data_IF_926219064703
#
_entry.id   IF_926219064703
#
_cell.length_a   1.000
_cell.length_b   1.000
_cell.length_c   1.000
_cell.angle_alpha   90.00
_cell.angle_beta   90.00
_cell.angle_gamma   90.00
#
_symmetry.space_group_name_H-M   'P 1'
#
loop_
_entity.id
_entity.type
_entity.pdbx_description
1 polymer ?
#
# COMPACT_ATOMS: atom_id res chain seq x y z
N UNK A 1 -4.53 -12.81 -25.10
CA UNK A 1 -3.27 -13.40 -24.18
C UNK A 1 -1.94 -13.91 -24.58
N UNK A 2 -0.63 -13.97 -23.82
CA UNK A 2 0.53 -14.36 -24.59
C UNK A 2 1.44 -14.80 -23.34
N UNK A 3 1.92 -15.92 -23.58
CA UNK A 3 2.86 -16.61 -22.49
C UNK A 3 3.92 -15.28 -22.09
N UNK A 4 4.34 -14.79 -23.16
CA UNK A 4 5.72 -13.28 -22.44
C UNK A 4 5.09 -12.63 -21.55
N UNK A 5 3.48 -11.71 -21.67
CA UNK A 5 3.01 -11.34 -20.73
C UNK A 5 2.85 -11.96 -19.68
N UNK A 6 2.18 -12.71 -19.74
CA UNK A 6 2.43 -13.73 -18.25
C UNK A 6 3.42 -13.63 -17.73
N UNK A 7 4.85 -14.37 -18.11
CA UNK A 7 5.92 -14.30 -17.23
C UNK A 7 6.53 -13.05 -17.04
N UNK A 8 6.33 -12.01 -17.87
CA UNK A 8 6.58 -10.69 -17.36
C UNK A 8 6.13 -10.07 -16.31
N UNK A 9 4.93 -10.45 -16.57
CA UNK A 9 3.92 -10.05 -15.87
C UNK A 9 4.30 -10.83 -14.23
N UNK A 10 4.36 -11.68 -13.83
CA UNK A 10 4.87 -12.77 -12.57
C UNK A 10 6.60 -11.87 -12.17
N UNK A 11 7.39 -12.04 -13.08
CA UNK A 11 8.83 -11.49 -12.88
C UNK A 11 8.21 -9.70 -12.34
N UNK A 12 7.41 -9.42 -12.77
CA UNK A 12 7.43 -7.68 -12.54
C UNK A 12 6.88 -7.58 -11.54
N UNK A 13 5.86 -8.68 -10.57
CA UNK A 13 5.12 -8.72 -9.53
C UNK A 13 5.85 -9.27 -8.25
N UNK A 14 6.39 -10.57 -8.99
CA UNK A 14 7.67 -10.80 -8.36
C UNK A 14 8.98 -10.09 -7.67
N UNK A 15 9.47 -9.14 -8.54
CA UNK A 15 10.52 -7.82 -8.66
C UNK A 15 9.68 -7.24 -7.56
N UNK A 16 8.60 -6.28 -7.51
CA UNK A 16 7.82 -5.03 -6.77
C UNK A 16 7.65 -5.88 -5.72
N UNK A 17 6.75 -6.96 -5.18
CA UNK A 17 6.63 -7.55 -4.00
C UNK A 17 8.20 -7.75 -3.33
N UNK A 18 9.00 -8.48 -3.67
CA UNK A 18 10.51 -8.40 -3.01
C UNK A 18 11.30 -7.40 -3.16
N UNK A 19 11.11 -6.66 -3.63
CA UNK A 19 12.17 -4.74 -3.29
C UNK A 19 11.30 -3.99 -2.50
N UNK A 20 10.01 -4.54 -2.27
CA UNK A 20 8.96 -3.41 -1.66
C UNK A 20 9.70 -3.36 -0.06
N UNK A 21 10.14 -4.00 0.77
CA UNK A 21 11.28 -4.21 1.93
C UNK A 21 12.20 -2.99 1.62
N UNK A 22 13.01 -3.26 1.11
CA UNK A 22 14.45 -3.09 0.44
C UNK A 22 13.89 -1.37 -0.18
N UNK A 23 13.12 -1.12 -0.89
CA UNK A 23 12.80 0.67 -1.16
C UNK A 23 12.42 1.22 -0.15
N UNK A 24 11.17 0.22 0.29
CA UNK A 24 10.88 1.54 1.71
C UNK A 24 11.72 1.63 2.77
N UNK A 25 12.26 0.36 3.19
CA UNK A 25 13.23 0.27 4.64
C UNK A 25 14.45 0.25 4.41
N UNK A 26 15.14 0.03 3.72
CA UNK A 26 16.81 0.27 3.32
C UNK A 26 17.14 1.56 2.57
N UNK A 27 16.33 1.88 1.38
CA UNK A 27 16.38 2.86 0.43
C UNK A 27 15.64 4.26 1.45
N UNK A 28 14.86 4.28 1.57
CA UNK A 28 13.86 5.21 2.26
C UNK A 28 13.24 5.93 1.28
N UNK A 29 12.72 5.74 -0.18
CA UNK A 29 12.49 5.48 -1.43
C UNK A 29 11.13 5.77 -1.04
N UNK A 30 9.79 5.98 -2.04
CA UNK A 30 8.75 6.21 -1.31
C UNK A 30 7.79 4.97 -1.68
N UNK A 31 6.90 4.70 -1.33
CA UNK A 31 6.49 3.37 -0.60
C UNK A 31 6.25 2.48 -1.90
N UNK A 32 6.43 1.65 -1.62
CA UNK A 32 6.13 0.50 -3.16
C UNK A 32 4.62 0.58 -3.27
N UNK A 33 4.08 -0.10 -2.22
CA UNK A 33 2.65 -0.06 -1.30
C UNK A 33 1.39 0.80 -0.87
N UNK A 34 2.34 2.28 -0.17
CA UNK A 34 2.05 2.44 0.60
C UNK A 34 0.31 3.39 0.28
N UNK A 35 0.36 3.49 -1.04
CA UNK A 35 -0.84 3.98 -1.69
C UNK A 35 -1.88 2.89 -1.99
N UNK A 36 -3.32 3.55 -2.28
CA UNK A 36 -4.27 2.51 -3.05
C UNK A 36 -3.86 2.64 -4.65
N UNK A 37 -3.19 3.72 -4.95
CA UNK A 37 -2.59 3.64 -6.47
C UNK A 37 -1.37 2.95 -6.48
N UNK A 38 -1.37 1.90 -7.26
CA UNK A 38 -0.05 1.52 -7.51
C UNK A 38 0.89 2.42 -8.44
N UNK A 39 1.20 3.30 -7.93
CA UNK A 39 2.44 4.07 -8.76
C UNK A 39 3.77 3.63 -9.46
N UNK A 40 4.73 2.76 -8.69
CA UNK A 40 5.47 1.67 -9.30
C UNK A 40 5.14 0.78 -10.20
N UNK A 41 3.95 0.05 -10.74
CA UNK A 41 3.40 -0.83 -11.14
C UNK A 41 3.04 0.50 -12.68
N UNK A 42 2.50 1.50 -12.44
CA UNK A 42 2.71 2.69 -13.78
C UNK A 42 3.60 3.19 -13.95
N UNK A 43 4.87 3.14 -13.04
CA UNK A 43 6.50 3.74 -13.68
C UNK A 43 6.94 2.74 -14.63
N UNK A 44 6.38 1.40 -14.21
CA UNK A 44 7.13 0.31 -15.44
C UNK A 44 6.44 0.02 -15.89
N UNK A 45 5.44 0.55 -16.44
CA UNK A 45 4.38 0.56 -17.61
C UNK A 45 4.88 1.83 -18.77
N UNK A 46 5.30 2.75 -17.86
CA UNK A 46 5.34 4.02 -18.43
C UNK A 46 7.31 3.82 -19.02
N UNK A 47 7.98 3.25 -18.62
CA UNK A 47 9.54 2.23 -18.96
C UNK A 47 8.92 1.50 -20.04
N UNK A 48 7.77 0.36 -19.72
CA UNK A 48 7.80 -0.25 -20.62
C UNK A 48 7.10 0.18 -22.35
N UNK A 49 6.78 1.07 -22.14
CA UNK A 49 5.98 1.76 -23.33
C UNK A 49 7.05 3.40 -23.99
N UNK A 50 7.92 3.86 -23.04
CA UNK A 50 8.73 4.94 -24.01
C UNK A 50 10.40 4.49 -23.94
N UNK A 51 10.30 2.89 -23.34
CA UNK A 51 11.76 2.82 -23.95
C UNK A 51 12.08 0.99 -24.30
N UNK A 52 11.45 0.22 -23.50
CA UNK A 52 11.29 -0.94 -23.50
C UNK A 52 10.68 -1.36 -25.31
N UNK A 53 9.24 -0.75 -25.29
CA UNK A 53 8.38 -1.10 -26.37
C UNK A 53 9.16 -0.39 -28.14
N UNK A 54 9.51 0.42 -28.10
CA UNK A 54 10.25 1.30 -28.90
C UNK A 54 11.55 0.51 -29.29
N UNK A 55 12.47 0.27 -28.25
CA UNK A 55 13.70 -0.47 -28.42
C UNK A 55 12.95 -1.79 -29.20
N UNK A 56 12.41 -2.44 -28.68
CA UNK A 56 12.11 -4.07 -28.95
C UNK A 56 11.43 -3.95 -30.51
N UNK A 57 10.75 -3.00 -30.64
CA UNK A 57 9.97 -2.80 -31.94
C UNK A 57 11.42 -2.67 -33.24
N UNK A 58 12.38 -2.44 -32.36
CA UNK A 58 13.56 -2.55 -33.76
C UNK A 58 13.82 -3.50 -34.41
N UNK A 59 13.29 -4.64 -33.93
CA UNK A 59 13.02 -6.16 -34.20
C UNK A 59 11.97 -6.64 -34.50
N UNK A 60 11.80 -6.76 -36.09
CA UNK A 60 10.02 -7.24 -36.35
C UNK A 60 9.68 -8.42 -35.57
N UNK A 61 8.04 -8.28 -34.98
CA UNK A 61 7.49 -9.11 -34.14
C UNK A 61 7.91 -9.25 -32.90
N UNK A 62 8.74 -8.16 -32.35
CA UNK A 62 9.24 -8.50 -30.88
C UNK A 62 8.23 -6.91 -30.21
N UNK A 63 7.87 -6.22 -30.93
CA UNK A 63 7.18 -5.51 -30.30
C UNK A 63 5.80 -5.90 -29.35
N UNK A 64 5.33 -5.03 -27.91
CA UNK A 64 4.56 -5.26 -27.31
C UNK A 64 3.21 -4.90 -27.80
N UNK A 65 1.64 -5.55 -27.62
CA UNK A 65 0.87 -5.07 -27.95
C UNK A 65 -0.05 -4.34 -26.77
N UNK A 66 -0.91 -3.69 -26.60
CA UNK A 66 -1.51 -3.15 -25.40
C UNK A 66 -2.30 -4.04 -25.00
N UNK A 67 -2.78 -4.93 -24.97
CA UNK A 67 -3.24 -6.01 -24.32
C UNK A 67 -2.51 -6.96 -23.48
N UNK A 68 -0.86 -6.87 -23.93
CA UNK A 68 -0.08 -7.82 -23.02
C UNK A 68 0.21 -6.62 -22.01
N UNK A 69 0.21 -5.33 -22.39
CA UNK A 69 0.71 -4.41 -21.24
C UNK A 69 -0.39 -4.58 -20.02
N UNK A 70 -1.08 -4.65 -20.63
CA UNK A 70 -2.78 -4.42 -19.59
C UNK A 70 -2.64 -6.09 -18.92
N UNK A 71 -1.82 -6.98 -19.61
CA UNK A 71 -1.75 -8.27 -18.64
C UNK A 71 -0.52 -8.13 -17.50
N UNK A 72 0.68 -7.35 -17.97
CA UNK A 72 1.62 -7.23 -17.24
C UNK A 72 1.01 -5.93 -15.95
N UNK A 73 0.65 -5.40 -16.34
CA UNK A 73 0.17 -3.99 -15.31
C UNK A 73 -1.04 -4.64 -14.21
N UNK A 74 -1.61 -5.52 -14.97
CA UNK A 74 -2.28 -6.40 -13.64
C UNK A 74 -1.70 -7.26 -13.17
N UNK A 75 -0.67 -8.02 -13.19
CA UNK A 75 0.54 -8.92 -12.28
C UNK A 75 0.63 -8.15 -11.46
N UNK A 76 1.39 -6.94 -12.03
CA UNK A 76 2.47 -6.05 -11.44
C UNK A 76 1.39 -4.95 -10.22
N UNK A 77 0.43 -5.17 -10.09
CA UNK A 77 -0.66 -4.54 -9.04
C UNK A 77 -1.19 -4.99 -8.12
N UNK A 78 -1.17 -6.56 -8.26
CA UNK A 78 -0.95 -7.52 -7.27
C UNK A 78 0.45 -7.54 -6.60
N UNK A 79 1.55 -7.26 -7.47
CA UNK A 79 2.53 -7.65 -6.34
C UNK A 79 2.80 -6.40 -5.68
N UNK A 80 2.09 -4.77 -6.15
CA UNK A 80 2.80 -4.15 -5.48
C UNK A 80 2.06 -3.91 -4.04
N UNK A 81 0.50 -4.69 -4.00
CA UNK A 81 -0.34 -4.77 -2.76
C UNK A 81 0.28 -5.56 -1.79
N UNK A 82 1.27 -6.75 -2.41
CA UNK A 82 1.61 -7.63 -1.85
C UNK A 82 3.02 -6.70 -0.50
N UNK A 83 3.92 -6.06 -1.50
CA UNK A 83 4.91 -5.25 -1.00
C UNK A 83 5.11 -4.12 0.15
N UNK A 84 3.61 -3.87 0.52
CA UNK A 84 3.45 -3.10 0.99
C UNK A 84 3.03 -3.37 2.93
N UNK A 85 2.23 -2.13 3.08
CA UNK A 85 1.61 -2.36 4.52
C UNK A 85 0.18 -3.53 4.58
N UNK A 86 -0.23 -3.90 2.74
CA UNK A 86 -1.08 -4.72 2.80
C UNK A 86 -0.60 -6.80 3.29
N UNK A 87 0.63 -7.04 3.28
CA UNK A 87 1.22 -7.88 3.72
C UNK A 87 2.58 -7.70 4.35
N UNK A 88 4.02 -7.88 3.68
CA UNK A 88 5.30 -7.93 4.12
C UNK A 88 5.82 -6.34 5.29
N UNK A 89 4.72 -5.26 5.44
CA UNK A 89 5.08 -4.41 6.65
C UNK A 89 4.69 -4.97 7.80
N UNK A 90 3.75 -5.90 8.01
CA UNK A 90 2.63 -5.79 9.25
C UNK A 90 2.64 -7.28 9.44
N UNK A 91 2.29 -8.04 8.34
CA UNK A 91 2.28 -9.42 8.54
C UNK A 91 3.33 -10.40 9.28
N UNK A 92 4.71 -10.21 9.69
CA UNK A 92 5.52 -10.99 9.95
C UNK A 92 6.14 -10.74 12.06
N UNK A 93 5.74 -9.49 12.14
CA UNK A 93 5.84 -8.80 13.56
C UNK A 93 4.45 -9.23 14.42
N UNK A 94 3.58 -9.23 14.24
CA UNK A 94 2.25 -10.50 14.74
C UNK A 94 2.30 -11.15 15.27
N UNK A 95 2.79 -12.52 14.21
CA UNK A 95 3.53 -13.57 13.69
C UNK A 95 4.12 -13.95 15.24
N UNK A 96 5.08 -12.95 15.81
CA UNK A 96 6.33 -13.43 16.18
C UNK A 96 6.32 -12.52 17.37
N UNK A 97 6.01 -11.32 17.84
CA UNK A 97 5.98 -10.44 19.31
C UNK A 97 5.21 -11.59 20.05
N UNK A 98 4.39 -11.91 19.62
CA UNK A 98 3.58 -12.83 20.91
C UNK A 98 4.16 -13.53 21.76
N UNK A 99 5.12 -14.23 20.82
CA UNK A 99 6.20 -15.85 21.58
C UNK A 99 7.15 -15.35 22.08
N UNK A 100 7.73 -14.10 21.62
CA UNK A 100 8.56 -13.04 22.32
C UNK A 100 8.15 -13.11 23.80
N UNK A 101 6.91 -12.16 23.74
CA UNK A 101 6.02 -11.61 25.24
C UNK A 101 5.55 -12.38 26.08
N UNK A 102 5.41 -13.69 25.94
CA UNK A 102 5.10 -15.10 26.22
C UNK A 102 6.32 -15.62 26.90
N UNK A 103 7.73 -15.12 26.68
CA UNK A 103 8.42 -16.12 27.08
C UNK A 103 9.51 -14.77 28.16
N UNK A 104 8.94 -13.36 27.93
CA UNK A 104 9.66 -12.71 28.44
C UNK A 104 8.68 -11.58 30.18
N UNK A 105 7.61 -11.97 29.47
CA UNK A 105 6.50 -11.11 30.61
C UNK A 105 6.01 -12.75 31.55
N UNK A 106 6.19 -12.08 32.66
CA UNK A 106 5.47 -13.15 33.93
C UNK A 106 3.92 -13.18 33.71
N UNK A 107 3.20 -11.89 33.51
CA UNK A 107 1.76 -12.17 33.20
C UNK A 107 1.51 -13.28 32.37
N UNK A 108 2.51 -13.21 30.72
CA UNK A 108 1.86 -13.85 30.28
C UNK A 108 2.28 -15.14 30.27
N UNK A 109 3.44 -15.47 30.51
CA UNK A 109 3.87 -17.15 31.39
C UNK A 109 2.74 -17.33 32.49
N UNK A 110 2.37 -16.49 33.12
CA UNK A 110 1.55 -17.27 33.89
C UNK A 110 0.04 -17.38 33.70
N UNK A 111 0.02 -17.01 32.64
CA UNK A 111 -1.97 -17.06 32.07
C UNK A 111 -1.46 -18.01 30.37
N UNK A 112 -0.33 -18.29 30.20
CA UNK A 112 -0.35 -18.70 29.40
C UNK A 112 -1.11 -18.54 27.92
N UNK A 113 -0.65 -17.76 27.59
CA UNK A 113 -1.78 -16.86 26.65
C UNK A 113 -1.57 -17.64 25.02
N UNK A 114 -0.64 -17.98 24.68
CA UNK A 114 -0.29 -18.63 23.35
C UNK A 114 -1.48 -19.80 23.30
N UNK A 115 -1.95 -20.18 24.24
CA UNK A 115 -2.93 -22.03 23.93
C UNK A 115 -3.96 -21.21 23.38
N UNK A 116 -4.74 -20.25 23.67
CA UNK A 116 -5.56 -19.26 22.91
C UNK A 116 -5.56 -19.54 21.16
N UNK A 117 -4.76 -19.55 21.09
CA UNK A 117 -4.00 -19.05 19.35
C UNK A 117 -3.78 -20.76 18.84
N UNK A 118 -4.32 -21.52 17.61
CA UNK A 118 -4.17 -22.50 17.10
C UNK A 118 -2.36 -22.37 16.62
N UNK A 119 -1.64 -23.73 16.99
CA UNK A 119 0.36 -23.57 16.67
C UNK A 119 0.35 -23.20 14.88
N UNK A 120 -1.07 -23.46 14.45
CA UNK A 120 -0.70 -22.80 12.58
C UNK A 120 -0.57 -21.89 12.34
N UNK A 121 -1.26 -20.82 13.27
CA UNK A 121 -1.20 -19.46 13.29
C UNK A 121 -0.01 -18.64 13.35
N UNK A 122 0.72 -19.28 14.11
CA UNK A 122 1.98 -18.79 14.94
C UNK A 122 2.98 -19.58 14.19
N UNK A 123 4.67 -18.88 14.49
CA UNK A 123 5.89 -19.52 13.85
C UNK A 123 5.86 -20.40 14.91
N UNK A 124 6.43 -21.82 14.86
CA UNK A 124 6.61 -22.80 15.20
C UNK A 124 8.24 -22.60 16.04
N UNK A 125 7.76 -21.66 16.94
CA UNK A 125 9.10 -21.49 17.73
C UNK A 125 8.73 -21.34 19.33
N UNK A 126 7.76 -22.03 19.80
CA UNK A 126 6.90 -21.58 21.16
C UNK A 126 8.04 -22.29 22.64
N UNK A 127 7.99 -21.03 23.32
CA UNK A 127 9.08 -20.89 24.46
C UNK A 127 8.86 -22.50 24.98
N UNK A 128 9.69 -22.88 25.19
CA UNK A 128 10.18 -24.47 26.25
C UNK A 128 10.93 -24.01 27.48
N UNK A 129 10.77 -25.11 28.29
CA UNK A 129 11.42 -24.90 29.91
C UNK A 129 12.79 -25.43 29.63
N UNK A 130 13.25 -25.47 28.26
CA UNK A 130 14.79 -25.85 28.12
C UNK A 130 15.07 -24.33 27.23
N UNK A 131 14.80 -23.53 26.80
CA UNK A 131 14.57 -22.37 25.36
C UNK A 131 13.80 -21.44 26.09
N UNK A 132 14.06 -20.30 26.67
CA UNK A 132 13.07 -19.33 26.83
C UNK A 132 12.84 -18.23 26.06
N UNK A 133 13.88 -18.26 25.10
CA UNK A 133 13.58 -17.22 23.72
C UNK A 133 13.99 -18.40 22.64
N UNK A 134 13.51 -18.96 22.34
CA UNK A 134 13.36 -19.74 20.35
C UNK A 134 14.93 -18.89 19.81
N UNK A 135 15.58 -19.53 19.35
CA UNK A 135 16.85 -19.24 18.25
C UNK A 135 15.99 -18.38 16.99
N UNK A 136 14.92 -19.16 16.56
CA UNK A 136 14.34 -18.15 15.10
C UNK A 136 13.44 -16.84 15.91
N UNK A 137 13.43 -16.73 16.95
CA UNK A 137 12.93 -15.96 17.49
C UNK A 137 13.99 -14.42 17.96
N UNK A 138 15.01 -15.08 18.30
CA UNK A 138 15.83 -14.41 18.54
C UNK A 138 16.91 -13.37 17.19
N UNK A 139 16.70 -15.07 16.62
CA UNK A 139 17.17 -14.45 15.08
C UNK A 139 16.39 -13.35 14.70
N UNK A 140 15.33 -13.27 14.49
CA UNK A 140 14.50 -12.43 13.67
C UNK A 140 14.38 -10.55 14.27
N UNK A 141 14.57 -10.55 15.55
CA UNK A 141 14.81 -9.16 16.22
C UNK A 141 16.39 -8.96 16.23
N UNK A 142 17.29 -9.62 16.50
CA UNK A 142 18.44 -9.45 16.77
C UNK A 142 19.52 -9.09 15.22
N UNK A 143 18.24 -9.75 14.11
CA UNK A 143 19.24 -10.04 12.91
C UNK A 143 20.27 -11.28 13.16
N UNK A 144 20.17 -12.13 12.14
CA UNK A 144 21.10 -13.23 12.45
C UNK A 144 22.50 -12.74 11.65
N UNK A 145 23.77 -12.28 12.61
CA UNK A 145 24.77 -12.09 12.34
C UNK A 145 25.63 -13.14 11.64
N UNK A 146 25.51 -13.81 11.25
CA UNK A 146 26.64 -14.51 11.04
C UNK A 146 26.87 -14.90 8.96
N UNK A 147 26.35 -13.44 8.62
CA UNK A 147 26.65 -13.61 6.69
C UNK A 147 27.32 -12.40 7.15
N UNK A 148 28.60 -12.58 6.21
CA UNK A 148 29.83 -11.88 5.86
C UNK A 148 29.56 -11.45 4.22
N UNK A 149 28.05 -11.58 4.13
CA UNK A 149 27.24 -10.82 2.58
C UNK A 149 26.71 -9.43 2.94
N UNK A 150 27.02 -8.46 2.03
CA UNK A 150 26.94 -7.46 2.31
C UNK A 150 26.34 -6.76 0.97
N UNK A 151 25.42 -6.08 0.92
CA UNK A 151 24.49 -5.44 0.18
C UNK A 151 24.05 -3.95 0.15
N UNK A 152 24.76 -2.85 -0.44
CA UNK A 152 24.64 -1.42 -0.13
C UNK A 152 25.20 -1.47 1.50
N UNK A 153 26.14 -1.85 1.75
CA UNK A 153 26.87 -1.96 2.97
C UNK A 153 26.29 -2.38 4.37
N UNK A 154 25.08 -3.15 4.14
CA UNK A 154 24.35 -3.98 5.17
C UNK A 154 24.25 -5.30 4.69
N UNK A 155 24.31 -5.70 6.21
CA UNK A 155 24.73 -7.48 5.67
C UNK A 155 22.84 -8.35 5.62
N UNK A 156 23.21 -9.07 4.34
CA UNK A 156 21.70 -9.47 3.66
C UNK A 156 21.97 -11.27 4.09
N UNK A 157 21.19 -11.69 4.85
CA UNK A 157 20.52 -12.52 4.92
C UNK A 157 20.48 -13.55 3.65
N UNK A 158 21.07 -14.91 3.44
CA UNK A 158 20.59 -15.73 2.15
C UNK A 158 19.21 -16.51 2.51
N UNK A 159 18.93 -16.63 1.31
CA UNK A 159 17.15 -17.54 1.53
C UNK A 159 16.98 -18.73 2.29
N UNK A 160 18.36 -19.00 2.35
CA UNK A 160 18.51 -20.28 3.19
C UNK A 160 19.07 -20.50 4.96
N UNK A 161 19.68 -18.86 5.08
CA UNK A 161 19.41 -18.77 6.29
C UNK A 161 18.24 -18.28 7.05
N UNK A 162 17.06 -18.31 6.36
CA UNK A 162 15.68 -18.17 6.67
C UNK A 162 15.56 -19.65 7.47
N UNK A 163 14.68 -19.69 8.90
CA UNK A 163 14.47 -21.27 9.52
C UNK A 163 13.49 -21.74 8.59
N UNK A 164 12.95 -21.96 7.20
CA UNK A 164 11.76 -22.15 6.89
C UNK A 164 10.72 -23.30 7.41
N UNK A 165 11.67 -24.17 8.18
CA UNK A 165 10.96 -25.08 8.65
C UNK A 165 9.69 -24.84 9.62
N UNK A 166 10.39 -23.46 10.52
CA UNK A 166 9.37 -22.61 11.15
C UNK A 166 8.27 -22.42 11.10
N UNK A 167 8.49 -21.35 9.74
CA UNK A 167 7.95 -20.92 9.41
C UNK A 167 6.54 -21.40 8.48
N UNK A 168 7.12 -22.55 7.93
CA UNK A 168 5.93 -23.54 7.20
C UNK A 168 4.59 -23.42 7.38
N UNK A 169 4.29 -23.95 8.61
CA UNK A 169 2.50 -24.39 8.92
C UNK A 169 2.41 -23.23 8.95
N UNK A 170 2.73 -21.68 9.31
CA UNK A 170 2.25 -20.25 9.82
C UNK A 170 2.02 -19.83 7.97
N UNK A 171 2.47 -20.15 6.84
CA UNK A 171 2.88 -19.64 5.78
C UNK A 171 1.87 -19.89 5.35
N UNK A 172 1.85 -21.36 5.30
CA UNK A 172 0.42 -22.49 4.23
C UNK A 172 -0.58 -21.91 5.27
N UNK A 173 -1.03 -22.24 6.16
CA UNK A 173 -2.13 -21.30 6.86
C UNK A 173 -2.52 -20.26 6.55
N UNK A 174 -1.65 -18.96 6.54
CA UNK A 174 -2.28 -17.71 6.14
C UNK A 174 -2.46 -17.33 4.84
N UNK A 175 -0.90 -17.77 3.95
CA UNK A 175 -1.25 -17.72 2.90
C UNK A 175 -2.59 -18.46 2.35
N UNK A 176 -2.84 -19.80 2.30
CA UNK A 176 -4.31 -20.13 2.05
C UNK A 176 -5.91 -19.73 2.06
N UNK A 177 -5.25 -19.03 3.24
CA UNK A 177 -6.24 -17.87 3.88
C UNK A 177 -6.46 -17.03 2.97
N UNK A 178 -5.53 -16.14 2.62
CA UNK A 178 -5.49 -14.59 1.81
C UNK A 178 -5.54 -15.23 0.29
N UNK A 179 -5.52 -16.49 -0.19
CA UNK A 179 -5.48 -16.76 -1.24
C UNK A 179 -7.13 -16.87 -1.54
N UNK A 180 -7.84 -17.53 -0.68
CA UNK A 180 -9.15 -18.24 -0.43
C UNK A 180 -9.91 -16.28 -0.16
N UNK A 181 -9.62 -15.53 0.33
CA UNK A 181 -10.14 -14.08 0.64
C UNK A 181 -9.75 -13.18 -1.01
N UNK A 182 -8.33 -13.57 -1.25
CA UNK A 182 -8.57 -12.43 -2.71
C UNK A 182 -9.59 -13.29 -3.89
N UNK A 183 -9.43 -14.56 -3.77
CA UNK A 183 -10.37 -15.51 -4.62
C UNK A 183 -12.01 -15.09 -4.14
N UNK A 184 -12.30 -14.73 -3.16
CA UNK A 184 -13.56 -14.46 -3.33
C UNK A 184 -13.60 -13.03 -3.26
N UNK A 185 -12.73 -11.66 -2.70
CA UNK A 185 -12.89 -10.85 -3.73
C UNK A 185 -13.31 -10.64 -5.04
N UNK A 186 -12.60 -11.41 -5.82
CA UNK A 186 -12.62 -11.66 -7.56
C UNK A 186 -13.85 -11.53 -7.59
N UNK A 187 -14.05 -12.70 -6.77
CA UNK A 187 -15.82 -13.18 -7.18
C UNK A 187 -16.70 -12.14 -6.73
N UNK A 188 -16.52 -11.44 -5.72
CA UNK A 188 -17.36 -10.77 -5.19
C UNK A 188 -17.00 -9.52 -6.51
N UNK A 189 -16.12 -8.87 -6.76
CA UNK A 189 -15.50 -7.71 -7.85
C UNK A 189 -16.34 -8.17 -9.07
N UNK A 190 -16.29 -9.41 -9.59
CA UNK A 190 -17.43 -10.15 -10.54
C UNK A 190 -19.00 -9.45 -10.89
N UNK A 191 -19.57 -10.17 -9.32
CA UNK A 191 -20.87 -9.82 -9.05
C UNK A 191 -21.20 -8.39 -9.03
N UNK A 192 -20.83 -7.62 -8.51
CA UNK A 192 -21.13 -6.40 -8.12
C UNK A 192 -20.50 -4.75 -9.48
N UNK A 193 -19.53 -5.61 -10.24
CA UNK A 193 -18.92 -5.03 -11.23
C UNK A 193 -20.40 -4.51 -12.55
N UNK A 194 -21.00 -5.50 -12.39
CA UNK A 194 -21.78 -5.38 -13.50
C UNK A 194 -23.13 -4.58 -13.34
N UNK A 195 -23.34 -4.24 -11.71
CA UNK A 195 -24.23 -3.34 -11.49
C UNK A 195 -23.67 -1.97 -11.13
N UNK A 196 -22.21 -1.59 -10.68
CA UNK A 196 -21.77 -0.42 -10.92
C UNK A 196 -21.89 0.43 -12.42
N UNK A 197 -21.13 -0.70 -12.90
CA UNK A 197 -20.63 -0.44 -14.27
C UNK A 197 -22.18 0.11 -15.17
N UNK A 198 -23.05 -0.66 -15.39
CA UNK A 198 -24.44 -0.86 -15.79
C UNK A 198 -25.18 -0.12 -15.38
N UNK A 199 -25.44 0.10 -14.04
CA UNK A 199 -26.74 0.83 -13.57
C UNK A 199 -26.83 2.34 -12.92
N UNK A 200 -25.20 2.11 -11.86
CA UNK A 200 -24.79 3.59 -10.76
C UNK A 200 -23.68 4.09 -11.73
N UNK A 201 -22.99 3.75 -13.34
CA UNK A 201 -22.00 4.21 -14.15
C UNK A 201 -21.07 4.97 -12.87
N UNK A 202 -20.28 3.82 -12.49
CA UNK A 202 -19.83 4.46 -11.21
C UNK A 202 -18.08 4.63 -12.66
N UNK A 203 -17.32 5.94 -12.21
CA UNK A 203 -16.55 6.06 -13.15
C UNK A 203 -15.23 5.08 -12.55
N UNK A 204 -14.30 4.65 -13.43
CA UNK A 204 -13.15 3.64 -12.99
C UNK A 204 -11.56 4.79 -13.70
N UNK A 205 -11.18 5.51 -12.94
CA UNK A 205 -10.63 6.88 -13.31
C UNK A 205 -9.03 6.05 -13.25
N UNK A 206 -8.81 4.24 -12.61
CA UNK A 206 -7.53 4.28 -12.69
C UNK A 206 -6.97 3.43 -14.08
N UNK A 207 -8.50 2.65 -14.34
CA UNK A 207 -8.45 1.79 -15.84
C UNK A 207 -8.39 3.05 -16.92
N UNK A 208 -9.02 4.01 -16.67
CA UNK A 208 -9.14 5.04 -17.84
C UNK A 208 -7.59 5.73 -17.91
N UNK A 209 -7.40 5.95 -16.83
CA UNK A 209 -5.79 6.24 -17.20
C UNK A 209 -4.87 5.31 -17.63
N UNK A 210 -5.02 4.07 -16.99
CA UNK A 210 -4.40 3.16 -17.74
C UNK A 210 -4.68 2.82 -19.50
N UNK A 211 -6.14 2.71 -19.78
CA UNK A 211 -6.32 2.73 -21.32
C UNK A 211 -5.72 4.30 -22.19
N UNK A 212 -5.47 5.53 -21.51
CA UNK A 212 -5.44 6.60 -21.66
C UNK A 212 -3.72 6.53 -22.69
N UNK A 213 -2.93 5.63 -21.63
CA UNK A 213 -1.59 5.67 -21.70
C UNK A 213 -1.24 4.45 -22.74
N UNK A 214 -2.88 3.47 -23.11
CA UNK A 214 -1.81 2.34 -23.30
C UNK A 214 -2.97 2.82 -25.01
N UNK A 215 -3.74 3.49 -25.25
CA UNK A 215 -4.40 4.00 -26.29
C UNK A 215 -3.11 4.07 -28.01
N UNK A 216 -3.95 2.88 -28.73
CA UNK A 216 -2.95 2.96 -29.99
C UNK A 216 -3.50 3.48 -31.02
N UNK A 217 -2.91 4.64 -32.07
CA UNK A 217 -3.86 4.97 -33.21
C UNK A 217 -2.76 3.77 -34.84
N UNK A 218 -3.34 3.47 -35.22
CA UNK A 218 -3.61 2.96 -36.95
C UNK A 218 -2.45 3.79 -37.34
N UNK A 219 -1.07 2.66 -37.47
CA UNK A 219 -0.16 3.07 -38.00
C UNK A 219 0.91 4.14 -37.46
N UNK A 220 0.87 4.36 -36.05
CA UNK A 220 2.00 4.98 -35.15
C UNK A 220 1.97 3.92 -33.73
N UNK A 221 3.16 4.05 -33.97
CA UNK A 221 3.89 3.24 -32.65
C UNK A 221 4.16 4.02 -31.26
N UNK A 222 3.82 5.27 -31.06
CA UNK A 222 3.66 5.99 -29.92
C UNK A 222 2.44 6.75 -30.16
N UNK A 223 1.81 6.28 -28.88
CA UNK A 223 0.44 7.17 -27.76
C UNK A 223 0.80 8.66 -28.59
N UNK A 224 -0.96 9.13 -28.63
CA UNK A 224 -0.90 10.72 -28.96
C UNK A 224 -0.31 11.12 -27.55
N UNK A 225 -0.42 10.75 -26.37
CA UNK A 225 -0.49 11.57 -25.26
C UNK A 225 1.31 11.70 -24.51
N UNK A 226 2.09 11.02 -25.67
CA UNK A 226 3.27 11.21 -25.47
C UNK A 226 3.70 12.53 -26.23
N UNK A 227 3.06 12.51 -27.14
CA UNK A 227 3.28 13.67 -28.09
C UNK A 227 3.53 14.99 -27.62
N UNK A 228 1.86 15.45 -26.96
CA UNK A 228 1.97 16.84 -26.08
C UNK A 228 3.13 17.22 -25.16
N UNK A 229 3.40 18.40 -25.42
CA UNK A 229 4.62 19.14 -24.47
C UNK A 229 3.63 19.59 -23.33
N UNK A 230 2.46 19.80 -23.64
CA UNK A 230 1.75 19.93 -21.74
C UNK A 230 2.36 18.23 -21.23
N UNK A 231 1.91 17.06 -21.96
CA UNK A 231 2.30 16.25 -20.88
C UNK A 231 3.66 16.07 -20.03
N UNK A 232 4.71 16.40 -21.09
CA UNK A 232 5.99 16.28 -20.70
C UNK A 232 6.21 17.47 -19.86
N UNK A 233 5.56 18.61 -19.82
CA UNK A 233 5.94 19.84 -18.76
C UNK A 233 5.86 19.43 -17.45
N UNK A 234 4.38 18.68 -17.15
CA UNK A 234 3.77 18.53 -15.92
C UNK A 234 4.88 17.06 -15.15
N UNK A 235 4.65 15.95 -16.31
CA UNK A 235 6.15 14.95 -16.02
C UNK A 235 7.33 15.37 -15.53
N UNK A 236 8.10 16.68 -16.32
CA UNK A 236 9.62 17.16 -15.48
C UNK A 236 8.91 17.99 -14.58
N UNK A 237 8.24 18.50 -14.21
CA UNK A 237 7.49 19.46 -12.99
C UNK A 237 7.72 18.55 -11.86
N UNK A 238 6.57 17.44 -12.06
CA UNK A 238 6.59 16.76 -10.92
C UNK A 238 8.15 15.71 -10.51
N UNK A 239 8.85 15.05 -11.81
CA UNK A 239 9.67 14.13 -11.72
C UNK A 239 10.96 15.07 -10.85
N UNK A 240 10.76 16.43 -11.18
CA UNK A 240 11.87 17.37 -10.06
C UNK A 240 11.75 17.07 -9.36
N UNK A 241 10.72 17.56 -8.72
CA UNK A 241 10.17 17.62 -7.04
C UNK A 241 10.62 16.40 -6.70
N UNK A 242 9.93 15.11 -6.96
CA UNK A 242 10.63 14.38 -6.19
C UNK A 242 11.44 13.82 -6.42
N UNK A 243 12.59 14.03 -7.19
CA UNK A 243 13.91 13.35 -7.60
C UNK A 243 14.47 14.58 -6.71
N UNK A 244 14.30 16.13 -6.33
CA UNK A 244 15.09 16.86 -5.31
C UNK A 244 14.78 16.22 -3.96
N UNK A 245 13.35 15.90 -3.87
CA UNK A 245 12.96 14.90 -1.70
C UNK A 245 13.62 14.01 -2.32
N UNK A 246 13.85 13.10 -3.06
CA UNK A 246 14.16 11.97 -2.28
C UNK A 246 15.69 12.14 -2.18
N UNK A 247 16.72 13.32 -3.19
CA UNK A 247 18.27 13.56 -3.05
C UNK A 247 18.58 13.93 -1.56
N UNK A 248 17.45 15.14 -0.87
CA UNK A 248 17.10 15.76 0.07
C UNK A 248 17.29 14.58 1.40
N UNK A 249 16.59 13.12 1.18
CA UNK A 249 16.07 12.36 2.15
C UNK A 249 17.70 11.52 2.24
N UNK A 250 18.36 11.06 1.17
CA UNK A 250 19.98 11.00 1.14
C UNK A 250 21.11 12.12 1.59
N UNK A 251 20.54 12.92 1.29
CA UNK A 251 21.95 13.92 1.13
C UNK A 251 20.87 15.40 1.69
N UNK A 252 21.40 15.07 3.15
CA UNK A 252 20.36 16.37 3.68
C UNK A 252 20.56 18.43 3.95
N UNK A 253 21.96 18.04 3.04
CA UNK A 253 22.40 19.01 2.68
C UNK A 253 22.09 19.91 1.02
N UNK A 254 21.32 19.06 0.55
CA UNK A 254 20.59 19.18 -0.66
C UNK A 254 19.40 19.96 0.01
N UNK A 255 19.04 21.17 -0.96
CA UNK A 255 17.57 21.77 -0.83
C UNK A 255 16.25 20.52 -1.12
N UNK A 256 15.80 20.76 -0.26
CA UNK A 256 14.17 20.12 -0.20
C UNK A 256 13.23 20.66 -1.00
N UNK A 257 11.95 20.16 -1.62
CA UNK A 257 11.23 21.01 -1.56
C UNK A 257 10.27 20.64 -1.26
N UNK A 258 8.91 21.56 -0.28
CA UNK A 258 8.34 21.02 0.33
C UNK A 258 7.06 20.94 -0.44
N UNK A 259 6.66 19.92 -0.23
CA UNK A 259 4.90 19.35 -0.67
C UNK A 259 3.91 19.84 0.25
N UNK A 260 4.05 20.17 1.46
CA UNK A 260 3.38 20.63 2.08
C UNK A 260 3.41 21.98 2.77
N UNK A 261 2.00 22.55 2.55
CA UNK A 261 1.68 24.27 3.45
C UNK A 261 1.07 23.91 4.86
N UNK A 262 2.19 24.01 5.88
CA UNK A 262 1.67 24.42 6.84
C UNK A 262 1.30 25.20 7.61
N UNK A 263 -0.21 24.96 7.57
CA UNK A 263 -1.09 26.13 8.22
C UNK A 263 -1.31 25.93 9.96
N UNK A 264 -0.32 25.08 10.87
CA UNK A 264 -0.71 24.56 12.03
C UNK A 264 -0.69 25.84 12.88
N UNK A 265 0.09 27.27 12.72
CA UNK A 265 -0.01 28.62 13.37
C UNK A 265 -1.48 29.30 13.31
N UNK A 266 -2.55 28.81 12.47
CA UNK A 266 -3.58 29.23 12.92
C UNK A 266 -4.51 28.46 13.62
N UNK A 267 -4.26 27.20 14.03
CA UNK A 267 -5.02 26.30 15.40
C UNK A 267 -4.82 27.50 17.16
N UNK A 268 -4.38 28.85 16.90
CA UNK A 268 -4.19 29.53 18.05
C UNK A 268 -5.27 30.62 17.69
N UNK A 269 -6.07 30.67 16.16
CA UNK A 269 -7.35 31.28 16.73
C UNK A 269 -8.60 30.26 17.27
N UNK A 270 -9.16 31.84 17.91
CA UNK A 270 -10.44 31.57 19.30
C UNK A 270 -11.51 30.40 18.49
N UNK A 271 -11.66 30.76 17.20
CA UNK A 271 -12.57 30.14 16.16
C UNK A 271 -12.52 28.26 15.93
N UNK A 272 -10.77 28.22 16.16
CA UNK A 272 -10.56 26.61 15.40
C UNK A 272 -10.09 26.30 17.07
N UNK A 273 -9.88 26.37 18.14
CA UNK A 273 -9.69 26.10 19.54
C UNK A 273 -10.50 24.78 19.81
N UNK A 274 -12.02 24.89 19.53
CA UNK A 274 -12.64 23.74 19.90
C UNK A 274 -12.79 22.92 19.16
N UNK A 275 -12.70 23.25 17.96
CA UNK A 275 -12.39 21.67 16.87
C UNK A 275 -10.98 21.12 16.99
N UNK A 276 -9.82 22.58 17.32
CA UNK A 276 -8.32 21.38 17.80
C UNK A 276 -8.54 20.82 18.42
N UNK A 277 -10.15 20.14 19.36
CA UNK A 277 -9.91 19.35 20.20
C UNK A 277 -10.13 17.97 20.03
N UNK A 278 -10.91 17.87 18.66
CA UNK A 278 -11.27 16.54 17.83
C UNK A 278 -9.82 15.90 17.66
N UNK A 279 -10.22 14.44 17.68
CA UNK A 279 -8.58 13.80 17.44
C UNK A 279 -8.86 14.35 15.69
N UNK A 280 -7.11 14.02 15.15
CA UNK A 280 -7.09 13.66 13.94
C UNK A 280 -7.29 15.27 13.12
N UNK A 281 -8.06 16.41 13.88
CA UNK A 281 -8.57 17.72 13.73
C UNK A 281 -7.33 18.23 13.19
N UNK A 282 -5.68 18.31 13.72
CA UNK A 282 -4.84 18.85 13.09
C UNK A 282 -4.24 19.00 11.95
N UNK A 283 -4.53 17.21 11.11
CA UNK A 283 -4.13 17.15 9.85
C UNK A 283 -5.01 17.97 8.61
N UNK A 284 -5.81 18.35 8.89
CA UNK A 284 -6.89 19.45 8.23
C UNK A 284 -5.49 21.04 8.28
N UNK A 285 -4.59 20.98 9.25
CA UNK A 285 -4.30 22.52 8.61
C UNK A 285 -3.10 22.16 8.21
N UNK A 286 -2.40 20.85 7.77
CA UNK A 286 -1.55 20.71 6.99
C UNK A 286 -2.04 20.27 5.55
N UNK A 287 -1.61 20.99 4.46
CA UNK A 287 -2.16 20.72 3.17
C UNK A 287 -0.94 20.00 2.60
N UNK A 288 -0.78 18.61 2.34
CA UNK A 288 -0.22 18.01 1.52
C UNK A 288 -0.32 18.08 -0.23
N UNK A 289 0.43 18.06 -0.95
CA UNK A 289 0.24 17.71 -2.41
C UNK A 289 0.76 16.33 -2.80
N UNK A 290 0.04 15.31 -3.08
CA UNK A 290 -0.04 14.38 -3.49
C UNK A 290 -0.15 14.53 -5.31
N UNK A 291 1.06 14.65 -5.70
CA UNK A 291 0.78 14.72 -7.36
C UNK A 291 0.39 13.25 -8.31
N UNK A 292 0.36 12.14 -7.70
CA UNK A 292 -0.52 11.02 -8.21
C UNK A 292 -2.13 11.13 -7.65
N UNK A 293 -2.10 11.86 -7.12
CA UNK A 293 -4.06 11.96 -6.45
C UNK A 293 -4.18 13.55 -7.22
N UNK A 294 -3.77 14.00 -7.27
CA UNK A 294 -3.75 15.46 -7.91
C UNK A 294 -4.14 15.05 -9.40
N UNK A 295 -3.48 13.95 -9.88
CA UNK A 295 -3.33 13.73 -11.30
C UNK A 295 -4.94 13.03 -11.51
N UNK A 296 -4.67 11.71 -10.87
CA UNK A 296 -6.08 11.06 -10.70
C UNK A 296 -7.59 11.97 -10.35
N UNK A 297 -7.35 12.36 -9.94
CA UNK A 297 -8.50 13.57 -9.31
C UNK A 297 -8.95 14.15 -10.78
N UNK A 298 -8.42 14.44 -11.71
CA UNK A 298 -8.86 15.11 -13.29
C UNK A 298 -9.85 14.09 -13.73
N UNK A 299 -9.23 12.45 -13.42
CA UNK A 299 -10.34 11.35 -13.80
C UNK A 299 -11.82 11.23 -13.14
N UNK A 300 -11.67 11.74 -11.92
CA UNK A 300 -13.04 11.62 -10.99
C UNK A 300 -14.04 12.11 -11.26
N UNK A 301 -15.40 11.62 -11.39
CA UNK A 301 -16.67 12.83 -11.61
C UNK A 301 -16.45 13.69 -10.35
N UNK A 302 -17.12 15.23 -10.80
CA UNK A 302 -16.81 16.09 -9.83
C UNK A 302 -17.51 16.19 -8.80
N UNK A 303 -18.85 15.14 -9.03
CA UNK A 303 -19.66 14.73 -6.92
C UNK A 303 -18.68 14.14 -6.40
N UNK A 304 -17.85 13.43 -6.55
CA UNK A 304 -16.92 12.67 -5.98
C UNK A 304 -16.03 13.16 -5.42
N UNK A 305 -14.82 14.01 -6.24
CA UNK A 305 -14.42 14.77 -5.77
C UNK A 305 -14.82 15.95 -4.89
N UNK A 306 -15.89 16.17 -5.19
CA UNK A 306 -16.52 17.07 -3.83
C UNK A 306 -17.21 17.12 -2.95
N UNK A 307 -17.48 15.37 -2.51
CA UNK A 307 -17.90 14.57 -1.64
C UNK A 307 -16.34 14.26 -0.87
N UNK A 308 -15.59 14.21 -1.49
CA UNK A 308 -13.80 13.58 -0.83
C UNK A 308 -13.51 15.01 -0.10
N UNK A 309 -13.55 15.93 -0.76
CA UNK A 309 -13.42 17.41 -0.08
C UNK A 309 -13.70 18.05 0.78
N UNK A 310 -14.81 17.81 0.65
CA UNK A 310 -15.66 18.19 2.15
C UNK A 310 -15.89 17.32 3.01
N UNK A 311 -15.95 15.91 2.78
CA UNK A 311 -16.07 14.75 3.86
C UNK A 311 -14.96 15.41 5.26
N UNK A 312 -14.15 15.87 4.81
CA UNK A 312 -12.95 16.15 6.75
C UNK A 312 -13.28 17.38 7.23
N UNK A 313 -14.18 18.51 6.35
CA UNK A 313 -14.83 19.47 7.10
C UNK A 313 -16.23 18.92 7.82
N UNK A 314 -17.11 18.49 6.60
CA UNK A 314 -18.12 17.70 7.45
C UNK A 314 -17.84 17.29 8.84
N UNK A 315 -17.12 16.18 8.99
CA UNK A 315 -16.64 15.04 9.85
C UNK A 315 -16.17 16.03 11.25
N UNK A 316 -15.46 17.10 11.31
CA UNK A 316 -14.86 17.98 11.87
C UNK A 316 -16.31 18.91 12.62
N UNK A 317 -17.56 19.32 11.46
CA UNK A 317 -18.06 20.21 11.89
C UNK A 317 -19.42 19.32 12.63
N UNK A 318 -19.34 18.31 12.59
CA UNK A 318 -19.93 16.98 13.22
C UNK A 318 -19.34 16.64 14.62
N UNK A 319 -17.79 16.57 14.38
CA UNK A 319 -17.57 15.73 15.42
C UNK A 319 -17.00 16.78 16.88
N UNK A 320 -17.12 17.87 16.06
CA UNK A 320 -16.49 19.25 17.01
C UNK A 320 -17.60 19.58 18.35
N UNK A 321 -18.79 19.50 18.00
CA UNK A 321 -20.04 19.52 19.18
C UNK A 321 -20.07 18.06 20.01
N UNK A 322 -19.98 17.21 19.46
CA UNK A 322 -19.76 15.71 20.16
C UNK A 322 -18.32 15.54 21.33
N UNK A 323 -17.79 16.27 21.19
CA UNK A 323 -16.24 16.26 21.96
C UNK A 323 -16.59 17.22 22.48
N UNK A 324 -17.48 18.70 22.38
CA UNK A 324 -17.52 19.36 23.28
C UNK A 324 -18.64 18.89 24.41
N UNK A 325 -19.44 18.14 24.15
CA UNK A 325 -20.00 17.26 25.11
C UNK A 325 -19.55 16.11 25.82
N UNK A 326 -18.71 15.87 25.91
CA UNK A 326 -17.58 14.96 26.34
C UNK A 326 -17.78 13.19 25.80
N UNK A 327 -18.17 13.14 24.07
CA UNK A 327 -18.24 12.16 23.70
C UNK A 327 -16.97 11.65 23.44
N UNK A 328 -16.44 10.40 23.33
CA UNK A 328 -15.11 9.59 22.84
C UNK A 328 -15.10 9.86 21.66
N UNK A 329 -14.88 10.47 20.54
CA UNK A 329 -14.00 10.26 19.19
C UNK A 329 -12.50 10.14 19.03
N UNK A 330 -12.20 9.45 20.26
CA UNK A 330 -10.66 8.50 19.53
C UNK A 330 -11.14 7.43 18.83
N UNK A 331 -10.36 6.65 17.53
CA UNK A 331 -10.62 6.42 16.43
C UNK A 331 -9.09 5.43 15.80
N UNK A 332 -8.45 4.83 17.68
CA UNK A 332 -7.79 3.27 18.01
C UNK A 332 -8.28 2.22 17.45
N UNK A 333 -8.26 1.08 17.02
CA UNK A 333 -8.65 -0.05 16.82
C UNK A 333 -9.01 -0.71 17.77
N UNK A 334 -8.60 -0.29 18.87
CA UNK A 334 -9.07 -1.14 20.19
C UNK A 334 -8.73 -0.32 21.07
N UNK A 335 -8.90 1.23 20.99
CA UNK A 335 -9.45 2.55 22.15
C UNK A 335 -11.14 2.62 22.49
N UNK A 336 -11.36 1.89 21.22
CA UNK A 336 -13.41 2.11 21.20
C UNK A 336 -13.47 3.37 20.40
N UNK A 337 -14.44 4.02 21.08
CA UNK A 337 -15.10 5.68 20.41
C UNK A 337 -16.14 5.75 19.31
N UNK A 338 -17.19 6.57 19.45
CA UNK A 338 -17.93 6.65 18.55
C UNK A 338 -17.55 6.38 16.86
N UNK A 339 -16.55 6.76 16.61
CA UNK A 339 -15.89 6.45 15.04
C UNK A 339 -15.89 4.79 14.68
N UNK A 340 -15.18 4.21 15.81
CA UNK A 340 -14.78 2.37 15.68
C UNK A 340 -16.17 2.01 15.78
N UNK A 341 -17.17 2.16 16.54
CA UNK A 341 -18.33 1.31 16.65
C UNK A 341 -19.43 1.95 15.30
N UNK A 342 -19.07 3.08 14.82
CA UNK A 342 -19.81 3.53 13.29
C UNK A 342 -19.23 2.48 12.53
N UNK A 343 -17.65 2.76 12.35
CA UNK A 343 -17.14 1.29 11.32
C UNK A 343 -17.97 0.17 11.06
N UNK A 344 -17.72 -0.51 12.74
CA UNK A 344 -18.35 -1.79 12.72
C UNK A 344 -19.76 -1.84 12.35
N UNK A 345 -20.20 -0.55 12.47
CA UNK A 345 -21.40 -0.82 12.12
C UNK A 345 -22.07 -0.50 10.35
N UNK A 346 -21.24 -0.04 10.13
CA UNK A 346 -20.77 0.57 8.53
C UNK A 346 -20.43 -1.30 7.70
N UNK A 347 -19.72 -1.82 8.24
CA UNK A 347 -19.30 -2.98 7.76
C UNK A 347 -20.42 -4.26 7.80
N UNK A 348 -21.31 -4.40 9.23
CA UNK A 348 -22.01 -5.55 9.54
C UNK A 348 -23.50 -4.71 8.14
N UNK A 349 -23.69 -3.74 8.44
CA UNK A 349 -24.61 -3.61 7.41
C UNK A 349 -24.43 -3.46 5.90
N UNK A 350 -23.43 -3.59 5.19
CA UNK A 350 -22.78 -4.35 4.21
C UNK A 350 -23.07 -5.39 3.98
N UNK A 351 -22.56 -5.92 5.19
CA UNK A 351 -22.65 -7.64 5.10
C UNK A 351 -24.29 -8.00 5.35
N UNK A 352 -25.02 -7.56 5.38
CA UNK A 352 -26.28 -8.01 5.55
C UNK A 352 -27.08 -7.42 4.15
N UNK A 353 -26.46 -6.27 3.79
CA UNK A 353 -26.99 -6.05 2.36
C UNK A 353 -26.51 -7.43 1.28
N UNK A 354 -25.54 -7.64 1.65
CA UNK A 354 -24.92 -8.88 0.40
C UNK A 354 -25.27 -10.04 1.06
N UNK A 355 -25.97 -9.92 2.28
CA UNK A 355 -26.93 -11.43 2.49
C UNK A 355 -28.55 -11.68 2.03
N UNK A 356 -28.91 -10.16 2.13
CA UNK A 356 -30.17 -10.37 1.50
C UNK A 356 -30.35 -10.08 -0.13
#
# INVERSE_FOLDING_TARGET
>A
MTVRSIVLGLLAAVVLASLGYINDTWLYLSYIGGDLVPTHAYGLLLIGLLVVNPVMGLVKGWGFKASEFVVILSMAFMGSVLAGSGMFWQMPHPLITPIRDQARSPDWTGKDLLQYVPDEMMVDARPTAKEAIPEVVGAYFQGKDKTNRTLFGKHVLHPGDVPWKAWRPTLTFWFTLLGLGFAAGICAVVVVHRQWSMREHLSYPIVTFANELLATEPGRSLNPIFRQRGFWIGFAIALLILIANALHTWYPNFPGISTVVDCTPFKELEILKPVMKVPGAPSILKIQFFFAAIGLAFFLSSEASFSLGISGVLYLAVATPLVARGIDMSGSLMEGGLPAYSYFGAYLGMALMVLY
#
